data_IF_877656651430
#
_entry.id   IF_877656651430
#
_cell.length_a   1.000
_cell.length_b   1.000
_cell.length_c   1.000
_cell.angle_alpha   90.00
_cell.angle_beta   90.00
_cell.angle_gamma   90.00
#
_symmetry.space_group_name_H-M   'P 1'
#
loop_
_entity.id
_entity.type
_entity.pdbx_description
1 polymer ?
#
# COMPACT_ATOMS: atom_id res chain seq x y z
N UNK A 1 -17.12 4.42 -15.47
CA UNK A 1 -17.64 3.63 -16.03
C UNK A 1 -18.35 3.13 -14.97
N UNK A 2 -18.01 3.05 -13.25
CA UNK A 2 -18.95 3.31 -12.12
C UNK A 2 -19.87 3.52 -12.26
N UNK A 3 -21.04 4.64 -12.92
CA UNK A 3 -21.46 5.28 -13.18
C UNK A 3 -22.79 4.95 -14.25
N UNK A 4 -22.94 4.02 -14.80
CA UNK A 4 -23.33 3.12 -15.57
C UNK A 4 -24.39 1.98 -15.35
N UNK A 5 -24.80 2.39 -14.27
CA UNK A 5 -25.61 1.39 -13.59
C UNK A 5 -25.45 0.06 -13.68
N UNK A 6 -24.12 -0.15 -13.19
CA UNK A 6 -23.39 -1.12 -12.42
C UNK A 6 -24.27 -2.02 -11.39
N UNK A 7 -24.39 -3.63 -10.89
CA UNK A 7 -25.16 -4.15 -9.65
C UNK A 7 -23.91 -4.40 -9.28
N UNK A 8 -24.70 -3.99 -7.98
CA UNK A 8 -23.39 -3.63 -6.74
C UNK A 8 -22.27 -4.85 -6.45
N UNK A 9 -22.85 -6.22 -7.08
CA UNK A 9 -21.46 -7.53 -6.78
C UNK A 9 -20.36 -6.64 -7.61
N UNK A 10 -20.58 -6.56 -8.50
CA UNK A 10 -19.49 -6.01 -9.94
C UNK A 10 -19.41 -4.50 -9.70
N UNK A 11 -19.83 -3.90 -8.93
CA UNK A 11 -18.68 -2.88 -8.67
C UNK A 11 -17.85 -2.92 -7.15
N UNK A 12 -18.23 -3.52 -6.27
CA UNK A 12 -17.38 -4.07 -5.22
C UNK A 12 -16.58 -5.05 -5.50
N UNK A 13 -16.68 -6.01 -6.66
CA UNK A 13 -15.63 -6.88 -7.41
C UNK A 13 -14.46 -6.19 -7.98
N UNK A 14 -14.81 -5.14 -8.49
CA UNK A 14 -13.81 -3.95 -9.13
C UNK A 14 -13.42 -3.10 -8.11
N UNK A 15 -13.85 -2.62 -7.24
CA UNK A 15 -12.89 -1.84 -6.03
C UNK A 15 -11.90 -2.63 -5.46
N UNK A 16 -12.40 -4.11 -4.94
CA UNK A 16 -11.24 -4.87 -4.75
C UNK A 16 -10.31 -5.02 -5.42
N UNK A 17 -10.69 -5.79 -6.74
CA UNK A 17 -9.43 -5.83 -7.81
C UNK A 17 -8.35 -4.69 -8.01
N UNK A 18 -8.86 -3.35 -8.08
CA UNK A 18 -7.85 -2.26 -7.82
C UNK A 18 -7.36 -1.71 -7.03
N UNK A 19 -7.73 -2.29 -5.49
CA UNK A 19 -6.67 -2.02 -4.44
C UNK A 19 -5.85 -3.42 -4.25
N UNK A 20 -6.71 -4.83 -5.12
CA UNK A 20 -5.00 -5.68 -5.03
C UNK A 20 -4.16 -5.68 -5.90
N UNK A 21 -4.04 -4.57 -6.90
CA UNK A 21 -3.17 -3.96 -8.13
C UNK A 21 -2.22 -3.67 -7.31
N UNK A 22 -2.67 -2.68 -6.16
CA UNK A 22 -1.16 -1.95 -5.30
C UNK A 22 -0.27 -2.85 -5.01
N UNK A 23 -0.62 -4.11 -4.31
CA UNK A 23 0.10 -4.56 -3.50
C UNK A 23 1.46 -5.21 -4.29
N UNK A 24 1.25 -6.02 -5.54
CA UNK A 24 2.35 -6.49 -6.09
C UNK A 24 3.41 -4.89 -7.20
N UNK A 25 2.24 -4.34 -7.34
CA UNK A 25 3.00 -2.47 -7.63
C UNK A 25 4.18 -2.25 -6.44
N UNK A 26 3.84 -2.15 -5.26
CA UNK A 26 4.41 -1.65 -4.30
C UNK A 26 5.87 -2.59 -4.19
N UNK A 27 5.04 -3.88 -3.74
CA UNK A 27 6.37 -4.65 -3.85
C UNK A 27 7.67 -4.40 -4.66
N UNK A 28 7.35 -4.39 -6.21
CA UNK A 28 8.27 -4.34 -7.17
C UNK A 28 8.72 -3.11 -7.15
N UNK A 29 8.28 -2.10 -6.40
CA UNK A 29 9.27 -0.61 -6.61
C UNK A 29 9.85 -0.57 -5.77
N UNK A 30 9.76 -1.52 -4.49
CA UNK A 30 10.58 -1.81 -3.17
C UNK A 30 11.58 -2.33 -3.53
N UNK A 31 11.72 -3.25 -4.34
CA UNK A 31 12.65 -4.61 -4.77
C UNK A 31 13.49 -3.52 -5.42
N UNK A 32 12.96 -2.61 -6.05
CA UNK A 32 13.80 -2.19 -7.30
C UNK A 32 14.88 -0.94 -7.49
N UNK A 33 13.97 -0.05 -6.18
CA UNK A 33 14.82 1.35 -5.77
C UNK A 33 15.87 0.82 -4.52
N UNK A 34 15.46 -0.38 -3.57
CA UNK A 34 16.43 -0.50 -2.63
C UNK A 34 16.87 -1.54 -2.93
N UNK A 35 16.71 -2.53 -3.71
CA UNK A 35 17.45 -3.75 -4.10
C UNK A 35 18.55 -3.32 -5.05
N UNK A 36 18.32 -2.73 -6.17
CA UNK A 36 19.78 -2.11 -7.07
C UNK A 36 20.34 -1.05 -6.13
N UNK A 37 20.37 -0.32 -5.42
CA UNK A 37 21.42 0.58 -4.43
C UNK A 37 22.08 -0.72 -3.76
N UNK A 38 21.17 -1.76 -3.41
CA UNK A 38 22.21 -2.86 -2.38
C UNK A 38 22.99 -3.46 -3.36
N UNK A 39 22.55 -4.25 -4.87
CA UNK A 39 23.33 -4.22 -5.69
C UNK A 39 24.65 -4.03 -6.02
N UNK A 40 24.48 -2.36 -6.30
CA UNK A 40 25.53 -1.49 -6.16
C UNK A 40 26.67 -1.49 -5.26
N UNK A 41 26.15 -1.18 -3.76
CA UNK A 41 26.94 -1.12 -2.95
C UNK A 41 27.35 -2.67 -2.09
N UNK A 42 27.12 -3.57 -2.97
CA UNK A 42 27.63 -5.21 -2.64
C UNK A 42 29.20 -5.14 -3.38
N UNK A 43 29.29 -3.95 -4.55
CA UNK A 43 30.83 -4.07 -5.19
C UNK A 43 31.86 -3.37 -4.53
N UNK A 44 32.39 -4.41 -4.24
CA UNK A 44 33.87 -3.84 -3.17
C UNK A 44 34.52 -2.66 -4.19
N UNK A 45 34.82 -2.30 -5.21
CA UNK A 45 35.28 -1.70 -6.28
C UNK A 45 34.70 -0.22 -6.29
N UNK A 46 33.57 -0.31 -6.42
CA UNK A 46 32.84 0.78 -6.30
C UNK A 46 32.63 1.40 -4.61
N UNK A 47 32.35 0.31 -3.43
CA UNK A 47 32.41 0.76 -2.06
C UNK A 47 33.55 1.35 -1.41
N UNK A 48 34.92 1.50 -2.58
CA UNK A 48 35.79 2.66 -1.88
C UNK A 48 35.35 4.02 -2.35
N UNK A 49 34.32 4.15 -3.27
CA UNK A 49 33.71 5.54 -3.86
C UNK A 49 32.49 5.76 -3.12
N UNK A 50 31.76 4.96 -2.56
CA UNK A 50 30.66 5.79 -1.84
C UNK A 50 30.67 5.09 -0.41
N UNK A 51 31.28 4.11 0.15
CA UNK A 51 31.53 4.71 1.65
C UNK A 51 31.45 5.45 2.15
N UNK A 52 30.90 5.55 3.72
CA UNK A 52 30.58 7.00 4.26
C UNK A 52 29.80 8.15 3.53
N UNK A 53 29.39 7.95 2.01
CA UNK A 53 28.60 8.99 1.69
C UNK A 53 27.24 8.90 2.04
N UNK A 54 26.48 10.05 1.75
CA UNK A 54 25.16 9.48 1.53
C UNK A 54 24.65 9.12 0.75
N UNK A 55 25.53 8.32 -0.17
CA UNK A 55 24.73 7.27 -1.03
C UNK A 55 24.22 6.07 -0.32
N UNK A 56 25.14 5.53 0.77
CA UNK A 56 25.04 4.50 1.60
C UNK A 56 23.66 4.61 2.61
N UNK A 57 23.91 6.12 3.10
CA UNK A 57 22.65 6.91 4.01
C UNK A 57 21.21 6.53 3.07
N UNK A 58 21.16 6.88 1.73
CA UNK A 58 19.92 6.69 1.03
C UNK A 58 19.89 5.23 0.85
N UNK A 59 20.21 4.16 0.43
CA UNK A 59 19.92 3.25 0.51
C UNK A 59 19.36 2.77 1.66
N UNK A 60 20.06 2.85 2.82
CA UNK A 60 19.64 1.92 4.39
C UNK A 60 17.92 2.98 4.51
N UNK A 61 17.81 4.44 3.86
CA UNK A 61 16.35 5.04 4.34
C UNK A 61 15.35 4.24 3.16
N UNK A 62 16.21 3.91 1.81
CA UNK A 62 14.90 3.38 0.64
C UNK A 62 14.71 2.14 1.16
N UNK A 63 15.45 1.09 1.91
CA UNK A 63 14.74 -0.62 2.64
C UNK A 63 14.43 -0.30 3.75
N UNK A 64 14.54 0.70 4.89
CA UNK A 64 14.06 0.78 6.16
C UNK A 64 12.76 1.56 6.15
N UNK A 65 12.98 2.56 5.73
CA UNK A 65 11.65 3.55 5.44
C UNK A 65 10.77 2.98 4.85
N UNK A 66 10.84 1.82 3.92
CA UNK A 66 9.97 1.84 2.75
C UNK A 66 8.95 0.69 3.18
N UNK A 67 9.75 -0.42 4.18
CA UNK A 67 9.07 -1.18 5.05
C UNK A 67 8.07 -0.50 6.24
N UNK A 68 8.18 0.66 6.82
CA UNK A 68 7.37 1.35 7.54
C UNK A 68 6.35 2.06 6.59
N UNK A 69 6.68 2.45 5.36
CA UNK A 69 5.67 3.00 4.32
C UNK A 69 4.81 1.73 4.08
N UNK A 70 4.97 0.59 3.95
CA UNK A 70 4.06 -0.65 3.20
C UNK A 70 3.32 -1.08 4.75
N UNK A 71 4.07 -1.04 5.54
CA UNK A 71 2.90 -1.31 7.06
C UNK A 71 1.78 0.23 7.34
N UNK A 72 2.19 1.21 7.20
CA UNK A 72 1.36 2.60 6.76
C UNK A 72 0.28 2.09 5.63
N UNK A 73 0.44 1.65 4.39
CA UNK A 73 0.00 1.48 3.22
C UNK A 73 -1.31 0.31 3.77
N UNK A 74 -0.71 -1.05 3.94
CA UNK A 74 -1.44 -2.12 4.56
C UNK A 74 -2.47 -1.99 5.25
N UNK A 75 -2.04 -0.95 6.95
CA UNK A 75 -3.00 -0.75 7.42
C UNK A 75 -4.13 0.34 6.97
N UNK A 76 -3.26 1.44 6.20
CA UNK A 76 -4.72 2.27 5.81
C UNK A 76 -5.54 1.27 4.98
N UNK A 77 -5.38 0.13 4.32
CA UNK A 77 -6.37 -0.35 2.98
C UNK A 77 -7.04 -1.35 4.06
N UNK A 78 -6.50 -1.92 5.28
CA UNK A 78 -7.14 -2.68 5.87
C UNK A 78 -8.43 -2.00 7.07
N UNK A 79 -8.24 -0.49 7.74
CA UNK A 79 -9.33 0.24 8.00
C UNK A 79 -10.21 0.61 7.02
N UNK A 80 -9.82 1.32 5.94
CA UNK A 80 -10.46 1.99 5.17
C UNK A 80 -11.39 0.86 3.99
N UNK A 81 -10.96 0.20 3.65
CA UNK A 81 -11.51 -0.91 2.91
C UNK A 81 -12.81 -1.43 3.36
N UNK A 82 -12.85 -1.96 4.50
CA UNK A 82 -14.41 -2.50 4.97
C UNK A 82 -15.39 -1.54 5.07
N UNK A 83 -14.81 0.26 5.01
CA UNK A 83 -16.20 1.36 4.84
C UNK A 83 -16.63 1.00 3.57
N UNK A 84 -16.05 0.68 2.24
CA UNK A 84 -16.55 0.91 1.13
C UNK A 84 -17.58 -0.42 1.12
N UNK A 85 -17.79 -1.70 2.11
CA UNK A 85 -18.51 -2.82 2.32
C UNK A 85 -19.66 -1.73 3.04
N UNK A 86 -19.16 -1.53 3.98
CA UNK A 86 -20.39 -0.76 5.25
C UNK A 86 -20.87 0.49 4.20
N UNK A 87 -20.96 1.25 3.72
CA UNK A 87 -21.12 2.39 2.52
C UNK A 87 -22.39 1.48 1.47
N UNK A 88 -22.11 0.66 1.02
CA UNK A 88 -22.59 0.10 -0.10
C UNK A 88 -23.88 -0.93 0.64
N UNK A 89 -23.70 -0.88 2.12
CA UNK A 89 -24.93 -1.60 2.84
C UNK A 89 -25.76 -0.37 3.68
N UNK A 90 -25.31 0.86 3.34
CA UNK A 90 -26.18 1.59 3.54
C UNK A 90 -26.26 2.57 4.90
N UNK A 91 -24.86 1.91 5.73
CA UNK A 91 -24.21 2.73 7.17
C UNK A 91 -24.12 4.29 6.72
N UNK A 92 -24.51 5.23 7.53
CA UNK A 92 -24.96 6.08 7.65
C UNK A 92 -23.53 7.00 8.21
N UNK A 93 -23.24 8.16 7.77
CA UNK A 93 -22.18 9.12 8.03
C UNK A 93 -22.48 9.95 9.39
N UNK A 94 -21.31 10.36 10.20
CA UNK A 94 -21.23 10.95 11.35
C UNK A 94 -22.49 10.56 12.21
N UNK A 95 -22.47 9.20 12.65
CA UNK A 95 -23.09 8.33 13.94
C UNK A 95 -22.51 8.10 14.65
N UNK A 96 -22.75 8.42 16.18
CA UNK A 96 -21.30 7.98 17.09
C UNK A 96 -22.11 6.53 17.23
N UNK A 97 -23.20 6.06 17.10
CA UNK A 97 -23.70 4.40 17.67
C UNK A 97 -24.53 3.65 16.34
N UNK A 98 -24.50 2.40 15.98
CA UNK A 98 -24.90 1.70 14.85
C UNK A 98 -25.61 1.04 15.40
N UNK A 99 -26.32 0.80 14.24
CA UNK A 99 -27.18 -0.75 14.11
C UNK A 99 -26.56 -2.65 14.45
N UNK A 100 -27.30 -3.55 15.22
CA UNK A 100 -26.15 -3.93 15.72
C UNK A 100 -25.88 -4.99 14.39
N UNK A 101 -26.89 -4.92 12.97
CA UNK A 101 -26.29 -5.13 12.00
C UNK A 101 -24.73 -5.10 10.84
N UNK A 102 -24.23 -4.25 11.77
CA UNK A 102 -23.37 -3.72 11.40
C UNK A 102 -21.50 -3.61 11.89
N UNK A 103 -22.12 -4.52 13.50
CA UNK A 103 -20.94 -4.72 14.33
C UNK A 103 -20.57 -6.81 13.86
N UNK A 104 -20.07 -6.57 12.92
CA UNK A 104 -18.99 -7.40 12.59
C UNK A 104 -19.38 -9.44 12.77
#
# INVERSE_FOLDING_TARGET
MYTVGLDVDTRAYFTAATLIIAVPTGFVVLFTIGGLSGVVLANASLDVAFHDTYYVVAHFHYVLSMGAVFALFSGVNVTFFPQHFLGLQGMPRRISDYPDAFYG
#
